data_IF_756025226150
#
_entry.id   IF_756025226150
#
_cell.length_a   1.000
_cell.length_b   1.000
_cell.length_c   1.000
_cell.angle_alpha   90.00
_cell.angle_beta   90.00
_cell.angle_gamma   90.00
#
_symmetry.space_group_name_H-M   'P 1'
#
loop_
_entity.id
_entity.type
_entity.pdbx_description
1 polymer ?
#
# COMPACT_ATOMS: atom_id res chain seq x y z
N UNK A 1 9.06 -34.27 49.93
CA UNK A 1 8.98 -34.75 48.32
C UNK A 1 9.41 -33.57 47.51
N UNK A 2 10.28 -33.92 46.48
CA UNK A 2 10.95 -32.55 45.73
C UNK A 2 10.27 -31.76 44.62
N UNK A 3 10.61 -30.75 44.68
CA UNK A 3 10.33 -29.79 43.70
C UNK A 3 9.80 -30.11 42.46
N UNK A 4 9.11 -29.47 41.94
CA UNK A 4 8.54 -28.96 40.41
C UNK A 4 8.28 -27.65 40.12
N UNK A 5 9.50 -26.95 39.42
CA UNK A 5 9.79 -26.30 38.48
C UNK A 5 8.68 -25.66 37.54
N UNK A 6 8.95 -23.85 37.58
CA UNK A 6 8.22 -23.21 37.08
C UNK A 6 8.70 -23.19 35.62
N UNK A 7 8.32 -23.89 34.46
CA UNK A 7 8.69 -22.62 32.99
C UNK A 7 7.17 -21.92 32.29
N UNK A 8 7.50 -21.01 32.29
CA UNK A 8 6.54 -20.31 31.21
C UNK A 8 6.99 -20.52 30.17
N UNK A 9 5.58 -20.53 28.91
CA UNK A 9 6.15 -19.77 27.97
C UNK A 9 4.47 -19.07 27.12
N UNK A 10 4.69 -17.87 27.32
CA UNK A 10 3.57 -17.36 26.30
C UNK A 10 3.97 -17.80 25.24
N UNK A 11 3.26 -17.65 24.08
CA UNK A 11 3.20 -17.37 22.14
C UNK A 11 2.52 -16.19 22.30
N UNK A 12 3.57 -15.06 21.98
CA UNK A 12 3.49 -13.96 21.46
C UNK A 12 2.14 -13.30 20.76
N UNK A 13 1.80 -12.54 21.06
CA UNK A 13 0.90 -11.42 20.43
C UNK A 13 1.85 -10.68 19.39
N UNK A 14 1.14 -11.58 18.76
CA UNK A 14 1.51 -11.43 17.14
C UNK A 14 0.56 -10.34 16.25
N UNK A 15 1.44 -9.03 17.20
CA UNK A 15 0.33 -7.09 16.32
C UNK A 15 0.83 -7.46 15.11
N UNK A 16 0.63 -7.82 13.83
CA UNK A 16 0.59 -7.29 13.01
C UNK A 16 0.19 -5.95 12.72
N UNK A 17 0.80 -4.92 13.02
CA UNK A 17 0.80 -3.36 12.87
C UNK A 17 0.81 -3.64 11.37
N UNK A 18 -0.43 -2.82 10.79
CA UNK A 18 -0.38 -2.65 9.15
C UNK A 18 0.24 -1.46 9.10
N UNK A 19 2.10 -1.92 8.74
CA UNK A 19 2.84 -0.75 8.32
C UNK A 19 2.44 -0.29 6.91
N UNK A 20 1.42 0.41 6.75
CA UNK A 20 1.76 1.32 5.44
C UNK A 20 2.57 2.19 5.82
N UNK A 21 3.31 1.53 5.36
CA UNK A 21 4.85 2.89 4.75
C UNK A 21 3.98 3.55 4.36
N UNK A 22 3.79 4.81 4.97
CA UNK A 22 3.40 6.34 4.02
C UNK A 22 4.26 6.20 2.95
N UNK A 23 3.06 6.00 1.32
CA UNK A 23 4.09 6.23 0.12
C UNK A 23 4.94 7.63 0.05
N UNK A 24 5.89 7.71 -0.98
CA UNK A 24 6.39 8.71 -1.06
C UNK A 24 5.61 9.11 -2.50
N UNK A 25 4.81 10.27 -2.38
CA UNK A 25 4.06 11.09 -3.58
C UNK A 25 4.83 11.18 -5.04
N UNK A 26 6.41 12.12 -4.34
CA UNK A 26 7.04 12.53 -5.39
C UNK A 26 7.49 11.34 -6.14
N UNK A 27 8.02 10.13 -5.23
CA UNK A 27 8.70 9.08 -5.90
C UNK A 27 7.28 8.15 -7.12
N UNK A 28 5.92 8.55 -6.38
CA UNK A 28 5.03 7.78 -7.33
C UNK A 28 4.57 8.83 -8.21
N UNK A 29 4.99 9.86 -8.47
CA UNK A 29 4.95 10.47 -9.59
C UNK A 29 6.21 10.42 -10.69
N UNK A 30 6.93 10.05 -9.90
CA UNK A 30 8.22 9.87 -11.07
C UNK A 30 8.45 7.70 -11.59
N UNK A 31 7.13 7.41 -11.12
CA UNK A 31 6.76 6.19 -11.15
C UNK A 31 5.79 6.02 -12.60
N UNK A 32 4.93 7.10 -12.21
CA UNK A 32 3.72 7.67 -12.75
C UNK A 32 4.16 7.85 -13.95
N UNK A 33 5.04 8.81 -14.31
CA UNK A 33 5.79 9.17 -15.42
C UNK A 33 6.20 8.23 -16.16
N UNK A 34 7.00 7.29 -15.60
CA UNK A 34 8.04 6.55 -16.35
C UNK A 34 7.27 5.24 -16.73
N UNK A 35 6.20 4.77 -15.90
CA UNK A 35 5.26 3.65 -16.63
C UNK A 35 3.91 3.43 -16.91
N UNK A 36 3.34 4.42 -16.38
CA UNK A 36 1.69 4.38 -16.38
C UNK A 36 1.55 5.62 -17.52
N UNK A 37 2.25 6.96 -17.75
CA UNK A 37 1.95 7.87 -18.31
C UNK A 37 2.10 7.54 -20.22
N UNK A 38 2.72 6.83 -20.62
CA UNK A 38 2.36 5.66 -22.24
C UNK A 38 0.92 5.54 -22.30
N UNK A 39 0.19 5.51 -21.32
CA UNK A 39 -1.07 4.65 -21.66
C UNK A 39 -2.34 5.77 -21.41
N UNK A 40 -2.10 6.53 -19.68
CA UNK A 40 -2.88 7.22 -19.27
C UNK A 40 -2.65 8.54 -19.70
N UNK A 41 -1.73 8.94 -20.39
CA UNK A 41 -0.97 10.59 -20.52
C UNK A 41 -0.99 11.07 -18.93
N UNK A 42 -1.99 11.55 -18.37
CA UNK A 42 -2.11 12.17 -16.84
C UNK A 42 -2.66 11.25 -15.76
N UNK A 43 -2.05 11.94 -14.40
CA UNK A 43 -3.02 11.21 -13.65
C UNK A 43 -4.53 11.71 -13.08
N UNK A 44 -5.27 12.99 -13.58
CA UNK A 44 -6.06 13.41 -13.64
C UNK A 44 -7.37 12.92 -14.42
N UNK A 45 -6.65 11.83 -15.70
CA UNK A 45 -7.65 11.56 -16.06
C UNK A 45 -8.14 9.77 -15.98
N UNK A 46 -7.61 9.68 -14.93
CA UNK A 46 -7.93 8.38 -14.08
C UNK A 46 -8.77 7.92 -12.91
N UNK A 47 -7.44 9.26 -11.75
CA UNK A 47 -8.21 9.85 -10.35
C UNK A 47 -10.40 9.68 -10.60
N UNK A 48 -10.41 9.63 -11.34
CA UNK A 48 -12.59 9.62 -10.82
C UNK A 48 -12.83 8.59 -10.90
N UNK A 49 -11.83 7.15 -11.41
CA UNK A 49 -12.36 6.42 -11.72
C UNK A 49 -11.68 5.64 -10.53
N UNK A 50 -10.88 5.91 -9.60
CA UNK A 50 -10.80 5.08 -7.92
C UNK A 50 -11.58 5.26 -7.62
N UNK A 51 -12.13 3.88 -7.29
CA UNK A 51 -13.51 3.35 -6.16
C UNK A 51 -13.21 3.88 -4.72
N UNK A 52 -13.83 3.83 -4.25
CA UNK A 52 -14.10 3.77 -2.28
C UNK A 52 -14.66 5.21 -2.27
N UNK A 53 -15.44 5.64 -1.07
CA UNK A 53 -15.89 6.62 -0.80
C UNK A 53 -15.15 7.70 0.49
N UNK A 54 -14.42 6.77 1.26
CA UNK A 54 -12.67 7.26 1.92
C UNK A 54 -11.60 7.49 1.32
N UNK A 55 -10.24 7.99 1.98
CA UNK A 55 -9.36 7.79 1.42
C UNK A 55 -8.33 6.19 1.60
N UNK A 56 -8.60 6.14 2.82
CA UNK A 56 -8.32 4.56 3.38
C UNK A 56 -9.40 3.12 2.10
N UNK A 57 -10.78 3.66 1.49
CA UNK A 57 -11.24 2.63 0.78
C UNK A 57 -10.71 2.51 -0.64
N UNK A 58 -9.87 4.24 -0.81
CA UNK A 58 -9.22 4.54 -2.19
C UNK A 58 -7.73 3.94 -2.15
N UNK A 59 -7.28 4.18 -1.35
CA UNK A 59 -5.88 3.25 -0.89
C UNK A 59 -6.28 1.81 -1.33
N UNK A 60 -6.59 1.71 -0.43
CA UNK A 60 -7.08 -0.44 -0.53
C UNK A 60 -7.12 -0.51 -1.69
N UNK A 61 -8.36 -0.10 -2.61
CA UNK A 61 -8.27 -0.61 -4.16
C UNK A 61 -7.22 -0.06 -4.36
N UNK A 62 -6.39 1.15 -5.02
CA UNK A 62 -5.74 1.16 -5.55
C UNK A 62 -4.01 0.03 -5.08
N UNK A 63 -4.33 -0.08 -4.02
CA UNK A 63 -3.11 -1.61 -3.54
C UNK A 63 -3.33 -2.42 -4.34
N UNK A 64 -4.61 -2.92 -4.47
CA UNK A 64 -5.23 -4.44 -5.01
C UNK A 64 -5.10 -4.51 -6.35
N UNK A 65 -5.69 -3.05 -6.93
CA UNK A 65 -5.92 -3.10 -8.48
C UNK A 65 -4.21 -3.07 -9.31
N UNK A 66 -3.48 -2.27 -8.52
CA UNK A 66 -2.19 -2.29 -9.03
C UNK A 66 -1.36 -3.39 -9.26
N UNK A 67 -1.44 -4.02 -8.08
CA UNK A 67 -0.67 -5.33 -7.59
C UNK A 67 -1.17 -6.28 -8.83
N UNK A 68 -1.97 -6.13 -10.04
CA UNK A 68 -2.57 -6.65 -10.71
C UNK A 68 -1.97 -6.06 -12.39
N UNK A 69 -2.21 -4.70 -12.43
CA UNK A 69 -2.15 -3.72 -13.52
C UNK A 69 -0.23 -3.20 -13.33
N UNK A 70 -0.05 -4.20 -13.61
CA UNK A 70 1.38 -3.47 -13.81
C UNK A 70 2.84 -2.88 -12.62
N UNK A 71 2.21 -3.12 -11.53
CA UNK A 71 2.78 -2.64 -10.55
C UNK A 71 3.03 -3.47 -9.37
N UNK A 72 4.00 -4.61 -9.37
CA UNK A 72 4.12 -5.89 -8.42
C UNK A 72 4.37 -5.81 -7.72
N UNK A 73 5.91 -4.67 -7.48
CA UNK A 73 6.52 -4.46 -6.36
C UNK A 73 5.42 -3.43 -5.45
N UNK A 74 5.53 -3.27 -4.12
CA UNK A 74 5.12 -3.36 -3.01
C UNK A 74 5.28 -1.66 -2.80
N UNK A 75 6.57 -1.47 -2.57
CA UNK A 75 7.16 -0.48 -2.54
C UNK A 75 6.16 0.63 -3.18
N UNK A 76 6.66 0.39 -4.81
CA UNK A 76 6.48 1.31 -5.91
C UNK A 76 4.82 1.19 -5.82
N UNK A 77 3.91 0.39 -5.67
CA UNK A 77 2.61 0.73 -5.22
C UNK A 77 2.38 1.39 -4.03
N UNK A 78 2.84 1.76 -3.26
CA UNK A 78 2.95 2.47 -1.83
C UNK A 78 2.91 3.97 -2.26
N UNK A 79 3.90 4.34 -2.82
CA UNK A 79 4.19 5.43 -3.72
C UNK A 79 3.12 5.65 -4.49
N UNK A 80 2.61 4.95 -5.71
CA UNK A 80 1.91 5.41 -6.96
C UNK A 80 0.41 5.46 -5.84
N UNK A 81 0.63 5.02 -4.95
CA UNK A 81 -0.69 4.92 -4.33
C UNK A 81 -1.03 6.84 -3.43
N UNK A 82 0.55 6.80 -3.03
CA UNK A 82 0.58 8.47 -2.23
C UNK A 82 -0.32 9.59 -3.05
N UNK A 83 0.92 9.31 -4.63
CA UNK A 83 0.66 10.07 -5.68
C UNK A 83 -1.16 9.91 -6.18
N UNK A 84 -1.17 8.92 -6.68
CA UNK A 84 -2.74 9.10 -7.03
C UNK A 84 -4.11 9.16 -6.19
N UNK A 85 -3.86 9.61 -4.98
CA UNK A 85 -4.51 10.10 -3.79
C UNK A 85 -4.53 11.08 -3.58
N UNK A 86 -3.40 12.06 -3.61
CA UNK A 86 -3.12 13.73 -4.10
C UNK A 86 -3.38 14.40 -5.15
N UNK A 87 -3.90 14.19 -6.58
CA UNK A 87 -4.34 14.13 -7.42
C UNK A 87 -5.71 13.98 -8.36
#
# INVERSE_FOLDING_TARGET
>A
MIRSIALALLPLLYLAAPVSAEGDATAGEAAYAKACARCHKTASRITPFIEGKTTEEKAAWLDAFLAGHHATDAKIRANLVAYLLAN
#
